data_IF_539965915300
#
_entry.id   IF_539965915300
#
_cell.length_a   1.000
_cell.length_b   1.000
_cell.length_c   1.000
_cell.angle_alpha   90.00
_cell.angle_beta   90.00
_cell.angle_gamma   90.00
#
_symmetry.space_group_name_H-M   'P 1'
#
loop_
_entity.id
_entity.type
_entity.pdbx_description
1 polymer ?
#
# COMPACT_ATOMS: atom_id res chain seq x y z
N UNK A 1 -25.62 -10.98 2.28
CA UNK A 1 -24.34 -11.62 2.42
C UNK A 1 -23.35 -10.94 1.04
N UNK A 2 -23.68 -10.49 0.45
CA UNK A 2 -23.39 -9.56 -0.77
C UNK A 2 -22.40 -8.36 -0.20
N UNK A 3 -23.61 -7.57 0.40
CA UNK A 3 -22.96 -6.09 1.09
C UNK A 3 -21.54 -6.31 1.57
N UNK A 4 -21.09 -6.85 2.63
CA UNK A 4 -20.02 -6.70 3.32
C UNK A 4 -18.76 -6.77 2.30
N UNK A 5 -18.72 -7.76 1.21
CA UNK A 5 -17.53 -7.92 0.46
C UNK A 5 -17.08 -7.43 -0.11
N UNK A 6 -18.30 -6.26 -1.03
CA UNK A 6 -18.31 -5.18 -1.69
C UNK A 6 -17.61 -3.71 -1.16
N UNK A 7 -18.28 -3.82 0.32
CA UNK A 7 -17.89 -2.78 0.87
C UNK A 7 -16.39 -2.97 1.66
N UNK A 8 -15.39 -4.33 1.55
CA UNK A 8 -14.12 -4.55 1.85
C UNK A 8 -13.42 -4.33 0.34
N UNK A 9 -14.12 -4.96 -0.36
CA UNK A 9 -13.17 -4.57 -1.84
C UNK A 9 -13.34 -3.31 -1.67
N UNK A 10 -14.32 -2.18 -2.04
CA UNK A 10 -14.45 -0.66 -1.56
C UNK A 10 -13.46 -0.19 -0.92
N UNK A 11 -12.85 -0.43 0.13
CA UNK A 11 -11.88 -0.11 1.28
C UNK A 11 -10.83 -0.70 0.85
N UNK A 12 -10.87 -1.63 0.33
CA UNK A 12 -9.30 -2.16 -0.32
C UNK A 12 -8.97 -1.42 -1.43
N UNK A 13 -9.83 -1.38 -2.02
CA UNK A 13 -9.44 -0.03 -3.20
C UNK A 13 -8.72 1.08 -3.28
N UNK A 14 -9.40 1.60 -2.24
CA UNK A 14 -9.45 3.33 -1.93
C UNK A 14 -8.21 3.25 -1.07
N UNK A 15 -7.87 2.19 0.00
CA UNK A 15 -6.45 2.40 0.71
C UNK A 15 -5.16 2.25 -0.21
N UNK A 16 -5.22 1.33 -1.38
CA UNK A 16 -4.17 0.78 -1.91
C UNK A 16 -4.28 2.03 -2.51
N UNK A 17 -4.76 3.03 -3.45
CA UNK A 17 -4.91 3.63 -4.41
C UNK A 17 -3.99 4.98 -3.37
N UNK A 18 -4.33 5.21 -2.25
CA UNK A 18 -4.18 6.50 -1.27
C UNK A 18 -2.57 6.06 -0.90
N UNK A 19 -2.30 4.96 -0.81
CA UNK A 19 -0.99 4.69 -0.91
C UNK A 19 -0.08 4.36 -1.59
N UNK A 20 -0.68 3.89 -2.74
CA UNK A 20 0.40 4.29 -4.00
C UNK A 20 0.60 5.46 -4.18
N UNK A 21 -0.39 7.05 -3.70
CA UNK A 21 -0.30 8.21 -4.28
C UNK A 21 0.98 8.24 -3.26
N UNK A 22 0.66 7.89 -2.01
CA UNK A 22 1.59 8.43 -0.55
C UNK A 22 3.09 7.91 -1.15
N UNK A 23 3.18 6.67 -1.61
CA UNK A 23 4.57 6.32 -2.05
C UNK A 23 5.41 6.52 -3.01
N UNK A 24 4.27 7.40 -4.32
CA UNK A 24 5.01 7.94 -5.12
C UNK A 24 5.49 9.38 -4.84
N UNK A 25 5.00 9.50 -4.00
CA UNK A 25 5.04 11.44 -3.53
C UNK A 25 5.72 11.41 -2.65
N UNK A 26 6.27 10.28 -1.99
CA UNK A 26 7.85 10.16 -1.20
C UNK A 26 8.73 9.91 -1.87
N UNK A 27 9.15 8.70 -2.60
CA UNK A 27 9.75 7.98 -3.81
C UNK A 27 10.21 9.38 -4.33
N UNK A 28 9.30 10.29 -4.91
CA UNK A 28 10.26 11.98 -5.46
C UNK A 28 10.96 12.07 -4.79
N UNK A 29 11.01 12.31 -3.29
CA UNK A 29 12.02 13.02 -2.54
C UNK A 29 13.41 12.10 -2.18
N UNK A 30 13.51 10.78 -2.56
CA UNK A 30 14.64 10.06 -2.93
C UNK A 30 15.08 10.12 -3.34
N UNK A 31 16.72 10.44 -4.01
CA UNK A 31 18.02 10.35 -4.99
C UNK A 31 18.07 8.95 -5.01
N UNK A 32 16.76 7.99 -5.94
CA UNK A 32 17.27 6.74 -6.36
C UNK A 32 18.08 6.81 -8.09
N UNK A 33 17.93 7.86 -8.23
CA UNK A 33 18.68 8.48 -9.55
C UNK A 33 19.96 8.70 -8.92
N UNK A 34 20.65 8.55 -8.11
CA UNK A 34 22.23 8.64 -7.79
C UNK A 34 22.29 7.39 -7.12
N UNK A 35 21.78 6.19 -7.26
CA UNK A 35 22.02 4.80 -6.92
C UNK A 35 21.82 4.36 -8.53
N UNK A 36 21.60 4.99 -9.56
CA UNK A 36 21.58 4.14 -10.88
C UNK A 36 22.97 4.83 -11.73
N UNK A 37 23.88 3.69 -12.32
CA UNK A 37 24.65 4.04 -13.60
C UNK A 37 23.73 4.93 -14.19
N UNK A 38 25.21 6.38 -15.11
CA UNK A 38 24.81 7.11 -15.79
C UNK A 38 24.52 6.24 -17.04
N UNK A 39 23.33 6.83 -17.56
CA UNK A 39 22.79 6.31 -19.48
C UNK A 39 21.95 5.40 -18.61
N UNK A 40 20.95 4.74 -17.53
CA UNK A 40 20.04 4.48 -17.58
C UNK A 40 18.86 4.69 -17.23
N UNK A 41 18.51 5.51 -17.06
CA UNK A 41 17.08 6.55 -17.40
C UNK A 41 16.18 5.53 -17.48
N UNK A 42 15.92 4.86 -18.57
CA UNK A 42 14.58 4.07 -18.59
C UNK A 42 14.05 2.48 -17.19
N UNK A 43 15.65 2.06 -17.12
CA UNK A 43 15.49 1.33 -15.87
C UNK A 43 15.17 2.00 -14.34
N UNK A 44 15.97 3.16 -14.37
CA UNK A 44 15.36 3.86 -13.05
C UNK A 44 14.36 4.22 -13.04
N UNK A 45 13.22 4.55 -14.43
CA UNK A 45 11.83 5.07 -14.27
C UNK A 45 11.32 3.76 -14.18
N UNK A 46 11.36 2.50 -14.69
CA UNK A 46 10.17 1.87 -14.24
C UNK A 46 10.79 1.34 -12.70
N UNK A 47 11.95 1.11 -12.20
CA UNK A 47 12.31 0.76 -11.41
C UNK A 47 11.50 1.59 -9.93
N UNK A 48 11.10 2.99 -10.33
CA UNK A 48 10.44 3.99 -9.56
C UNK A 48 9.06 3.47 -9.06
N UNK A 49 8.58 2.77 -10.57
CA UNK A 49 7.31 2.35 -10.51
C UNK A 49 7.00 1.03 -9.82
N UNK A 50 7.82 0.20 -9.84
CA UNK A 50 7.74 -1.23 -9.38
C UNK A 50 8.00 -1.00 -8.02
N UNK A 51 9.14 -0.18 -7.06
CA UNK A 51 9.00 0.09 -6.01
C UNK A 51 7.65 1.14 -5.39
N UNK A 52 7.10 1.70 -6.49
CA UNK A 52 5.98 2.56 -5.65
C UNK A 52 5.24 1.38 -5.59
N UNK A 53 4.68 0.49 -6.73
CA UNK A 53 3.43 -0.33 -6.03
C UNK A 53 4.13 -1.51 -5.49
N UNK A 54 5.34 -2.10 -5.23
CA UNK A 54 5.45 -2.51 -3.97
C UNK A 54 5.87 -2.14 -2.52
N UNK A 55 5.70 -0.74 -2.43
CA UNK A 55 5.72 -0.63 -1.24
C UNK A 55 4.87 -0.04 -0.97
N UNK A 56 3.82 0.99 -1.64
CA UNK A 56 2.57 1.27 -1.38
C UNK A 56 1.59 -0.14 -1.24
N UNK A 57 1.69 -1.62 -1.96
CA UNK A 57 1.04 -2.51 -1.88
C UNK A 57 1.23 -2.97 -0.19
N UNK A 58 2.49 -3.30 -0.38
CA UNK A 58 3.09 -3.61 1.54
C UNK A 58 2.33 -2.61 2.53
N UNK A 59 2.14 -1.53 2.21
CA UNK A 59 1.77 -0.47 3.41
C UNK A 59 0.13 -0.34 3.46
N UNK A 60 -0.28 -0.56 2.20
CA UNK A 60 -1.80 -0.74 1.99
C UNK A 60 -2.25 -2.50 2.34
N UNK A 61 -1.22 -3.16 2.70
CA UNK A 61 -2.42 -4.41 2.99
C UNK A 61 -1.27 -4.47 4.42
N UNK A 62 -0.96 -3.88 5.35
CA UNK A 62 -0.25 -3.42 6.80
C UNK A 62 -1.45 -2.49 7.33
N UNK A 63 -1.92 -2.04 6.41
CA UNK A 63 -3.10 -0.67 7.32
C UNK A 63 -4.21 -1.58 7.20
N UNK A 64 -4.69 -2.59 5.87
CA UNK A 64 -6.15 -3.13 5.77
C UNK A 64 -6.24 -4.45 6.89
N UNK A 65 -5.33 -5.24 7.40
CA UNK A 65 -4.61 -6.35 8.58
C UNK A 65 -5.08 -5.23 9.56
N UNK A 66 -4.03 -4.37 9.55
CA UNK A 66 -4.37 -4.10 11.39
C UNK A 66 -6.09 -3.50 11.61
N UNK A 67 -6.84 -2.92 10.57
CA UNK A 67 -7.77 -2.93 10.33
C UNK A 67 -9.01 -3.43 11.16
N UNK A 68 -8.87 -4.68 9.76
CA UNK A 68 -9.26 -6.10 10.05
C UNK A 68 -9.05 -6.57 11.52
N UNK A 69 -8.06 -6.93 12.26
CA UNK A 69 -7.56 -7.72 13.39
C UNK A 69 -8.26 -6.33 14.41
N UNK A 70 -8.12 -4.59 14.44
CA UNK A 70 -9.03 -3.89 15.19
C UNK A 70 -10.79 -4.15 15.30
N UNK A 71 -11.05 -4.39 13.91
CA UNK A 71 -12.56 -5.10 14.31
C UNK A 71 -12.65 -6.68 14.87
N UNK A 72 -11.98 -7.31 14.80
CA UNK A 72 -11.64 -8.74 15.43
C UNK A 72 -11.44 -8.38 17.07
N UNK A 73 -11.02 -7.66 17.48
CA UNK A 73 -10.58 -7.43 19.03
C UNK A 73 -11.55 -7.66 19.97
N UNK A 74 -12.59 -6.83 19.60
CA UNK A 74 -13.70 -6.92 20.23
C UNK A 74 -14.29 -8.69 20.94
N UNK A 75 -14.39 -9.17 19.80
CA UNK A 75 -14.63 -10.61 20.00
C UNK A 75 -13.68 -11.32 21.30
N UNK A 76 -12.61 -10.96 21.64
CA UNK A 76 -11.62 -11.00 22.56
C UNK A 76 -12.75 -10.93 24.11
N UNK A 77 -13.03 -10.01 24.02
CA UNK A 77 -13.33 -9.42 25.53
C UNK A 77 -15.16 -9.73 25.15
N UNK A 78 -16.06 -10.44 24.22
CA UNK A 78 -17.33 -11.03 24.13
C UNK A 78 -17.42 -12.58 24.90
N UNK A 79 -15.81 -12.99 24.96
CA UNK A 79 -16.57 -14.02 25.91
C UNK A 79 -16.95 -14.24 27.11
N UNK A 80 -18.29 -14.29 27.76
CA UNK A 80 -19.17 -14.81 28.31
C UNK A 80 -20.61 -14.10 27.73
#
# INVERSE_FOLDING_TARGET
>A
MMPMLGQQALVSIVVHLAFIAVTWWTLQGVRLEAMIKPNRVFQGRLLYILLTIAIGSTVANFFLDYLSWSTQLPFLFRGE
#
